data_IF_256362991876
#
_entry.id   IF_256362991876
#
_cell.length_a   1.000
_cell.length_b   1.000
_cell.length_c   1.000
_cell.angle_alpha   90.00
_cell.angle_beta   90.00
_cell.angle_gamma   90.00
#
_symmetry.space_group_name_H-M   'P 1'
#
loop_
_entity.id
_entity.type
_entity.pdbx_description
1 polymer ?
#
# COMPACT_ATOMS: atom_id res chain seq x y z
N UNK A 1 14.84 -59.77 -37.89
CA UNK A 1 13.79 -58.36 -38.07
C UNK A 1 13.47 -58.03 -36.48
N UNK A 2 14.14 -56.72 -36.33
CA UNK A 2 14.10 -56.31 -34.97
C UNK A 2 13.31 -54.70 -35.60
N UNK A 3 12.01 -54.79 -34.88
CA UNK A 3 11.01 -53.29 -35.48
C UNK A 3 11.40 -52.12 -34.48
N UNK A 4 12.25 -51.26 -34.35
CA UNK A 4 12.56 -50.09 -33.47
C UNK A 4 11.75 -49.22 -33.45
N UNK A 5 10.40 -49.17 -32.52
CA UNK A 5 9.38 -48.27 -32.77
C UNK A 5 10.16 -46.37 -31.69
N UNK A 6 10.28 -46.09 -32.35
CA UNK A 6 10.39 -44.30 -32.57
C UNK A 6 9.57 -43.88 -31.91
N UNK A 7 9.78 -43.77 -30.14
CA UNK A 7 8.94 -42.81 -29.36
C UNK A 7 9.03 -41.79 -29.67
N UNK A 8 7.79 -40.55 -30.30
CA UNK A 8 8.00 -39.49 -30.26
C UNK A 8 7.57 -38.57 -29.10
N UNK A 9 8.21 -38.75 -27.93
CA UNK A 9 8.19 -37.46 -27.29
C UNK A 9 7.45 -36.08 -27.22
N UNK A 10 6.04 -35.97 -27.24
CA UNK A 10 6.24 -34.47 -28.08
C UNK A 10 5.46 -33.70 -25.98
N UNK A 11 6.88 -33.30 -26.40
CA UNK A 11 7.04 -31.82 -24.82
C UNK A 11 5.85 -30.73 -25.20
N UNK A 12 4.81 -31.18 -24.81
CA UNK A 12 3.69 -30.00 -24.29
C UNK A 12 4.16 -28.92 -23.32
N UNK A 13 4.85 -28.04 -24.14
CA UNK A 13 5.17 -26.74 -23.54
C UNK A 13 3.83 -26.05 -23.25
N UNK A 14 3.76 -26.30 -22.12
CA UNK A 14 2.34 -25.00 -22.03
C UNK A 14 3.17 -23.52 -21.81
N UNK A 15 3.02 -22.94 -22.46
CA UNK A 15 3.04 -21.65 -22.76
C UNK A 15 1.71 -20.91 -21.40
N UNK A 16 2.64 -20.86 -20.15
CA UNK A 16 1.17 -19.80 -19.41
C UNK A 16 1.78 -18.44 -20.01
N UNK A 17 0.83 -17.52 -20.99
CA UNK A 17 0.47 -16.43 -21.57
C UNK A 17 0.46 -16.18 -19.91
N UNK A 18 1.03 -14.75 -19.52
CA UNK A 18 0.60 -13.73 -18.39
C UNK A 18 -0.77 -13.70 -18.78
N UNK A 19 -1.54 -13.84 -18.09
CA UNK A 19 -2.83 -12.99 -18.58
C UNK A 19 -2.77 -11.95 -18.14
N UNK A 20 -2.73 -10.94 -19.23
CA UNK A 20 -2.63 -9.43 -18.81
C UNK A 20 -4.47 -9.47 -18.73
N UNK A 21 -4.66 -9.67 -17.35
CA UNK A 21 -5.59 -8.88 -16.51
C UNK A 21 -5.45 -7.80 -16.59
N UNK A 22 -6.69 -6.92 -17.52
CA UNK A 22 -7.49 -6.05 -17.94
C UNK A 22 -7.50 -5.20 -17.05
N UNK A 23 -7.18 -3.83 -16.46
CA UNK A 23 -7.25 -2.82 -15.48
C UNK A 23 -8.83 -2.66 -15.28
N UNK A 24 -9.44 -2.79 -13.66
CA UNK A 24 -11.59 -3.57 -14.35
C UNK A 24 -11.92 -2.33 -14.98
N UNK A 25 -12.75 -2.43 -15.69
CA UNK A 25 -13.47 -1.54 -16.63
C UNK A 25 -14.07 -0.90 -15.57
N UNK A 26 -14.89 0.26 -16.49
CA UNK A 26 -15.73 1.67 -16.09
C UNK A 26 -17.14 0.72 -15.25
N UNK A 27 -17.61 -0.57 -15.75
CA UNK A 27 -18.61 -1.07 -15.18
C UNK A 27 -18.63 -1.91 -13.96
N UNK A 28 -16.94 -2.09 -14.14
CA UNK A 28 -16.85 -3.00 -12.74
C UNK A 28 -16.40 -1.91 -11.48
N UNK A 29 -15.86 -0.95 -11.64
CA UNK A 29 -15.82 0.56 -10.86
C UNK A 29 -17.34 0.69 -10.72
N UNK A 30 -17.95 0.84 -11.43
CA UNK A 30 -19.91 1.34 -11.12
C UNK A 30 -20.26 0.04 -10.49
N UNK A 31 -19.93 -1.22 -10.17
CA UNK A 31 -20.59 -1.99 -9.93
C UNK A 31 -20.19 -2.02 -8.32
N UNK A 32 -18.46 -1.88 -7.90
CA UNK A 32 -18.30 -1.29 -6.91
C UNK A 32 -18.47 -0.17 -6.04
N UNK A 33 -18.87 0.71 -6.57
CA UNK A 33 -19.65 1.71 -6.44
C UNK A 33 -21.07 1.82 -5.35
N UNK A 34 -21.33 0.38 -5.52
CA UNK A 34 -22.47 0.23 -4.34
C UNK A 34 -22.43 -0.23 -3.51
N UNK A 35 -20.76 -0.66 -2.80
CA UNK A 35 -20.16 -0.81 -1.59
C UNK A 35 -19.72 -0.41 -1.20
N UNK A 36 -18.82 1.04 -1.88
CA UNK A 36 -18.18 2.22 -1.46
C UNK A 36 -19.11 3.27 -1.77
N UNK A 37 -19.08 3.66 -0.01
CA UNK A 37 -20.25 4.46 0.05
C UNK A 37 -19.44 6.36 0.92
N UNK A 38 -20.73 7.63 0.66
CA UNK A 38 -19.84 8.67 1.18
C UNK A 38 -20.07 8.60 2.90
N UNK A 39 -19.63 9.35 3.86
CA UNK A 39 -19.49 9.91 5.21
C UNK A 39 -19.57 11.07 5.12
N UNK A 40 -20.71 11.15 5.48
CA UNK A 40 -20.90 12.93 5.99
C UNK A 40 -21.45 13.06 7.43
N UNK A 41 -20.65 13.92 8.03
CA UNK A 41 -20.81 14.28 9.53
C UNK A 41 -20.75 15.75 10.10
N UNK A 42 -21.40 15.74 11.02
CA UNK A 42 -21.81 17.21 11.24
C UNK A 42 -20.80 17.52 12.43
N UNK A 43 -20.29 18.66 12.23
CA UNK A 43 -19.31 19.00 12.97
C UNK A 43 -19.98 20.10 14.37
N UNK A 44 -19.32 20.49 15.66
CA UNK A 44 -19.55 20.74 16.24
C UNK A 44 -19.66 22.66 16.21
N UNK A 45 -19.33 22.96 15.22
CA UNK A 45 -18.92 23.89 14.65
C UNK A 45 -20.35 24.32 13.53
N UNK A 46 -21.16 23.35 13.26
CA UNK A 46 -22.13 23.39 12.14
C UNK A 46 -21.12 22.80 11.03
N UNK A 47 -19.96 22.64 10.03
CA UNK A 47 -19.61 22.39 9.20
C UNK A 47 -19.58 20.88 8.87
N UNK A 48 -19.97 20.56 8.07
CA UNK A 48 -19.96 19.54 7.14
C UNK A 48 -18.71 18.79 7.10
N UNK A 49 -18.28 17.76 7.11
CA UNK A 49 -17.10 16.90 6.73
C UNK A 49 -17.35 16.13 6.27
N UNK A 50 -16.69 15.10 5.16
CA UNK A 50 -16.97 14.01 4.53
C UNK A 50 -15.90 12.97 4.44
N UNK A 51 -16.18 11.82 4.47
CA UNK A 51 -14.61 10.50 4.18
C UNK A 51 -15.85 9.76 3.40
N UNK A 52 -14.60 8.38 2.97
CA UNK A 52 -15.49 7.28 2.47
C UNK A 52 -15.80 6.48 3.20
N UNK A 53 -16.31 5.49 3.44
CA UNK A 53 -16.75 3.80 3.98
C UNK A 53 -16.98 2.63 2.91
N UNK A 54 -16.74 1.82 3.34
CA UNK A 54 -16.85 0.61 2.80
C UNK A 54 -17.51 -0.23 3.33
N UNK A 55 -18.95 -1.11 2.49
CA UNK A 55 -19.76 -1.74 3.33
C UNK A 55 -19.15 -3.49 3.45
N UNK A 56 -18.62 -3.71 4.48
CA UNK A 56 -18.08 -4.87 4.80
C UNK A 56 -19.14 -6.25 5.19
N UNK A 57 -20.59 -5.56 5.91
CA UNK A 57 -21.62 -6.52 5.96
C UNK A 57 -22.91 -6.01 5.84
N UNK A 58 -24.03 -6.68 6.08
CA UNK A 58 -25.08 -5.91 5.99
C UNK A 58 -25.10 -4.90 7.43
N UNK A 59 -24.54 -4.95 8.46
CA UNK A 59 -24.92 -4.61 9.04
C UNK A 59 -23.78 -3.39 9.09
N UNK A 60 -22.21 -3.37 8.59
CA UNK A 60 -21.12 -2.87 8.97
C UNK A 60 -20.72 -2.04 7.80
N UNK A 61 -20.40 -0.59 7.63
CA UNK A 61 -19.65 0.04 7.20
C UNK A 61 -18.23 0.52 7.93
N UNK A 62 -17.15 -0.23 7.29
CA UNK A 62 -15.61 0.30 7.95
C UNK A 62 -15.16 1.62 7.50
N UNK A 63 -15.26 2.54 7.81
CA UNK A 63 -14.41 4.06 7.71
C UNK A 63 -12.74 4.26 8.65
N UNK A 64 -12.03 5.32 8.37
CA UNK A 64 -11.38 5.82 9.54
C UNK A 64 -11.66 6.25 10.82
N UNK A 65 -11.62 6.52 11.46
CA UNK A 65 -11.95 7.19 12.75
C UNK A 65 -11.91 8.71 12.69
N UNK A 66 -10.79 9.13 12.38
CA UNK A 66 -10.82 10.71 12.28
C UNK A 66 -11.74 11.13 11.60
N UNK A 67 -12.54 10.53 10.26
CA UNK A 67 -13.69 10.86 9.46
C UNK A 67 -14.81 11.60 10.19
N UNK A 68 -14.94 10.34 11.37
CA UNK A 68 -16.09 11.01 12.30
C UNK A 68 -15.91 11.14 13.72
N UNK A 69 -14.99 11.94 14.04
CA UNK A 69 -14.37 12.11 15.56
C UNK A 69 -14.81 13.17 15.95
N UNK A 70 -15.28 13.45 17.00
CA UNK A 70 -15.98 14.48 17.71
C UNK A 70 -17.05 15.28 17.05
N UNK A 71 -17.36 14.77 15.89
CA UNK A 71 -18.42 15.13 15.31
C UNK A 71 -19.83 14.73 16.25
N UNK A 72 -20.37 15.62 15.77
CA UNK A 72 -22.30 15.66 16.69
C UNK A 72 -23.04 14.87 16.02
N UNK A 73 -23.05 14.09 14.65
CA UNK A 73 -23.78 13.21 14.19
C UNK A 73 -22.54 12.84 12.96
N UNK A 74 -23.07 11.25 12.18
CA UNK A 74 -22.50 10.90 10.67
C UNK A 74 -23.50 9.71 10.49
N UNK A 75 -23.23 10.20 9.07
CA UNK A 75 -24.52 9.49 8.24
C UNK A 75 -23.30 8.79 7.08
N UNK A 76 -24.23 7.52 6.93
CA UNK A 76 -23.63 6.55 5.47
C UNK A 76 -24.34 7.85 4.43
N UNK A 77 -24.43 8.28 3.34
CA UNK A 77 -25.22 9.11 2.48
C UNK A 77 -24.98 8.00 1.29
N UNK A 78 -26.44 7.97 0.19
CA UNK A 78 -25.71 7.34 -0.92
C UNK A 78 -26.71 7.77 -2.12
N UNK A 79 -26.48 8.39 -3.18
CA UNK A 79 -27.49 8.88 -3.76
C UNK A 79 -27.94 10.12 -2.97
N UNK A 80 -29.30 10.39 -2.62
CA UNK A 80 -30.38 10.97 -1.87
C UNK A 80 -30.88 10.80 -0.36
N UNK A 81 -30.57 9.60 -0.24
CA UNK A 81 -31.03 8.60 1.62
C UNK A 81 -29.56 8.88 2.00
N UNK A 82 -29.64 9.01 3.69
CA UNK A 82 -28.71 9.21 4.48
C UNK A 82 -29.31 7.83 5.28
N UNK A 83 -28.31 7.70 6.13
CA UNK A 83 -28.36 6.20 6.90
C UNK A 83 -27.57 6.33 8.10
N UNK A 84 -28.12 6.79 9.74
CA UNK A 84 -27.60 6.89 10.55
C UNK A 84 -27.31 5.78 11.14
N UNK A 85 -26.09 5.89 11.23
CA UNK A 85 -25.40 4.40 12.62
C UNK A 85 -26.55 4.77 13.68
N UNK A 86 -26.58 3.13 14.17
CA UNK A 86 -27.17 2.93 15.54
C UNK A 86 -25.85 3.19 16.61
N UNK A 87 -25.01 2.67 16.70
CA UNK A 87 -23.36 1.98 16.93
C UNK A 87 -22.17 2.15 16.18
N UNK A 88 -20.71 2.53 17.01
CA UNK A 88 -19.95 2.68 16.63
C UNK A 88 -18.82 1.53 17.14
N UNK A 89 -18.56 0.75 16.31
CA UNK A 89 -16.62 0.28 17.07
C UNK A 89 -15.86 0.92 16.73
N UNK A 90 -14.68 1.43 17.39
CA UNK A 90 -13.95 2.29 17.02
C UNK A 90 -12.60 1.54 18.36
N UNK A 91 -11.58 1.81 16.96
CA UNK A 91 -9.76 1.56 17.24
C UNK A 91 -9.28 2.86 16.83
N UNK A 92 -9.34 3.82 17.78
CA UNK A 92 -8.91 5.48 17.64
C UNK A 92 -7.33 5.63 17.37
N UNK A 93 -6.66 4.47 18.11
CA UNK A 93 -5.29 4.03 17.89
C UNK A 93 -4.68 3.84 16.39
N UNK A 94 -5.43 2.69 15.99
CA UNK A 94 -5.45 2.22 14.25
C UNK A 94 -5.85 2.98 13.55
N UNK A 95 -7.06 3.85 14.13
CA UNK A 95 -7.92 5.07 13.09
C UNK A 95 -8.77 3.79 12.10
N UNK A 96 -9.13 2.98 13.06
CA UNK A 96 -10.51 2.08 12.12
C UNK A 96 -11.73 2.35 12.98
N UNK A 97 -12.53 2.73 12.71
CA UNK A 97 -14.44 2.59 12.96
C UNK A 97 -15.03 1.62 12.23
N UNK A 98 -15.67 1.18 12.51
CA UNK A 98 -17.05 0.32 12.07
C UNK A 98 -18.70 0.63 12.59
N UNK A 99 -19.16 1.33 11.79
CA UNK A 99 -20.35 2.28 11.92
C UNK A 99 -21.35 1.20 11.93
N UNK A 100 -22.37 1.09 12.44
CA UNK A 100 -23.29 0.09 13.15
C UNK A 100 -24.50 0.64 12.39
N UNK A 101 -25.18 -0.64 11.93
CA UNK A 101 -26.74 -0.72 11.09
C UNK A 101 -27.50 -1.72 11.19
N UNK A 102 -28.54 -2.10 11.78
CA UNK A 102 -29.98 -3.02 11.03
C UNK A 102 -29.62 -3.90 9.99
N UNK A 103 -29.54 -3.21 8.96
CA UNK A 103 -29.59 -3.75 7.82
C UNK A 103 -29.55 -2.63 6.59
N UNK A 104 -28.34 -3.08 5.83
CA UNK A 104 -27.87 -1.72 4.78
C UNK A 104 -28.45 -2.48 3.30
N UNK A 105 -29.10 -1.69 2.15
CA UNK A 105 -29.60 -1.98 1.28
C UNK A 105 -28.36 -2.35 0.42
N UNK A 106 -26.60 -2.27 0.93
CA UNK A 106 -25.69 -2.42 -0.03
C UNK A 106 -25.49 -3.47 -0.02
N UNK A 107 -24.35 -4.06 -1.03
CA UNK A 107 -23.56 -4.78 -0.95
C UNK A 107 -22.41 -5.44 -0.28
N UNK A 108 -21.92 -6.19 0.47
CA UNK A 108 -21.38 -6.10 1.05
C UNK A 108 -19.96 -6.74 0.41
N UNK A 109 -18.38 -5.99 0.13
CA UNK A 109 -17.21 -6.36 -0.59
C UNK A 109 -16.77 -7.88 -0.05
N UNK A 110 -16.33 -8.80 -0.63
CA UNK A 110 -15.75 -9.77 -0.25
C UNK A 110 -13.98 -9.31 0.04
N UNK A 111 -13.33 -9.76 1.37
CA UNK A 111 -12.27 -9.56 1.86
C UNK A 111 -11.03 -10.54 1.65
N UNK A 112 -9.98 -9.89 0.99
CA UNK A 112 -8.48 -10.86 1.15
C UNK A 112 -7.71 -10.46 2.28
N UNK A 113 -6.49 -11.38 2.70
CA UNK A 113 -5.90 -10.87 3.79
C UNK A 113 -4.51 -10.77 3.19
N UNK A 114 -4.55 -9.44 3.57
CA UNK A 114 -3.36 -8.50 3.39
C UNK A 114 -1.71 -8.85 3.53
N UNK A 115 -1.50 -9.90 4.22
CA UNK A 115 -0.52 -10.74 4.45
C UNK A 115 -0.24 -11.88 3.15
N UNK A 116 -1.19 -12.22 2.21
CA UNK A 116 -1.06 -13.00 0.89
C UNK A 116 -0.60 -11.67 -0.10
N UNK A 117 -0.77 -10.62 -0.28
CA UNK A 117 -0.36 -9.34 -0.87
C UNK A 117 1.08 -9.67 -1.08
N UNK A 118 1.61 -9.24 -2.50
CA UNK A 118 3.10 -9.46 -2.96
C UNK A 118 3.40 -8.18 -3.61
N UNK A 119 4.72 -7.69 -3.35
CA UNK A 119 5.15 -6.47 -3.94
C UNK A 119 4.63 -6.75 -5.49
N UNK A 120 4.61 -4.99 -5.77
CA UNK A 120 4.12 -4.70 -7.51
C UNK A 120 2.98 -5.51 -7.87
N UNK A 121 2.23 -5.99 -6.97
CA UNK A 121 0.86 -6.19 -7.53
C UNK A 121 0.06 -5.03 -7.93
N UNK A 122 -0.63 -5.07 -8.41
CA UNK A 122 -1.44 -4.58 -9.39
C UNK A 122 -2.92 -4.39 -8.08
N UNK A 123 -3.03 -3.15 -7.91
CA UNK A 123 -4.12 -2.84 -7.02
C UNK A 123 -4.96 -1.57 -7.40
N UNK A 124 -6.11 -1.14 -6.68
CA UNK A 124 -6.97 0.23 -7.00
C UNK A 124 -7.47 0.74 -5.78
N UNK A 125 -7.70 1.70 -5.65
CA UNK A 125 -8.33 2.58 -4.76
C UNK A 125 -9.52 3.17 -5.05
N UNK A 126 -10.78 2.80 -4.59
CA UNK A 126 -12.04 4.04 -4.46
C UNK A 126 -12.24 4.46 -3.20
N UNK A 127 -12.38 5.82 -3.43
CA UNK A 127 -12.74 6.89 -2.65
C UNK A 127 -14.22 7.86 -2.99
N UNK A 128 -14.27 8.91 -2.36
CA UNK A 128 -14.86 10.27 -2.35
C UNK A 128 -14.32 11.64 -2.32
N UNK A 129 -12.91 11.73 -3.46
CA UNK A 129 -12.54 12.47 -2.94
C UNK A 129 -13.33 13.99 -2.89
N UNK A 130 -12.81 15.00 -2.18
CA UNK A 130 -13.55 15.94 -1.84
C UNK A 130 -13.93 17.18 -2.68
N UNK A 131 -15.55 17.72 -2.90
CA UNK A 131 -16.12 17.82 -4.23
C UNK A 131 -16.99 17.10 -5.23
N UNK A 132 -16.55 15.73 -5.26
CA UNK A 132 -17.06 14.80 -5.90
C UNK A 132 -18.23 13.91 -5.38
N UNK A 133 -19.42 14.07 -5.99
CA UNK A 133 -20.41 12.69 -5.19
C UNK A 133 -20.67 11.24 -5.61
N UNK A 134 -19.70 11.06 -6.15
CA UNK A 134 -19.16 9.24 -7.04
C UNK A 134 -17.74 9.41 -6.90
N UNK A 135 -17.85 8.13 -6.35
CA UNK A 135 -16.32 7.76 -5.73
C UNK A 135 -15.50 7.41 -7.18
N UNK A 136 -14.24 7.54 -7.06
CA UNK A 136 -13.50 8.15 -8.04
C UNK A 136 -12.05 6.69 -7.76
N UNK A 137 -11.86 5.91 -8.78
CA UNK A 137 -10.94 5.07 -9.04
C UNK A 137 -9.83 5.40 -9.05
N UNK A 138 -8.50 5.16 -8.73
CA UNK A 138 -7.00 5.61 -9.09
C UNK A 138 -6.21 3.94 -9.05
N UNK A 139 -5.39 3.52 -9.99
CA UNK A 139 -4.91 2.80 -9.99
C UNK A 139 -3.20 3.05 -9.42
N UNK A 140 -2.53 1.56 -9.26
CA UNK A 140 -1.60 1.50 -9.01
C UNK A 140 -0.73 0.01 -8.46
N UNK A 141 0.47 0.01 -8.00
CA UNK A 141 0.67 -1.33 -7.62
C UNK A 141 1.51 -1.14 -5.42
N UNK A 142 1.06 -2.63 -4.81
CA UNK A 142 1.43 -2.69 -3.48
C UNK A 142 3.45 -2.62 -3.66
N UNK A 143 3.74 -1.13 -2.87
CA UNK A 143 5.03 -0.93 -2.83
C UNK A 143 5.66 -1.28 -1.60
N UNK A 144 5.00 -1.78 -0.56
CA UNK A 144 5.33 -1.93 1.01
C UNK A 144 4.36 -2.96 1.42
N UNK A 145 4.80 -3.68 2.68
CA UNK A 145 3.76 -4.02 4.09
C UNK A 145 4.70 -3.71 5.58
N UNK A 146 4.29 -3.61 6.01
CA UNK A 146 5.17 -2.68 7.25
C UNK A 146 4.11 -3.19 8.41
N UNK A 147 4.69 -3.88 9.04
CA UNK A 147 4.47 -4.33 10.71
C UNK A 147 3.94 -3.43 11.40
N UNK A 148 2.75 -3.16 12.70
CA UNK A 148 2.57 -2.78 13.26
C UNK A 148 2.10 -3.15 14.62
N UNK A 149 2.77 -2.54 15.09
CA UNK A 149 2.53 -3.06 16.92
C UNK A 149 2.85 -4.36 17.13
N UNK A 150 3.88 -5.11 16.67
CA UNK A 150 4.46 -6.69 16.94
C UNK A 150 3.04 -7.54 16.46
N UNK A 151 2.25 -7.22 15.31
CA UNK A 151 0.82 -7.99 15.04
C UNK A 151 1.24 -8.12 13.32
N UNK A 152 0.53 -9.61 12.83
CA UNK A 152 0.75 -10.19 11.61
C UNK A 152 0.37 -9.46 10.33
N UNK A 153 -0.43 -8.39 10.87
CA UNK A 153 -1.10 -7.84 9.77
C UNK A 153 -0.94 -6.33 9.19
N UNK A 154 -0.64 -6.64 7.94
CA UNK A 154 1.00 -5.35 7.61
C UNK A 154 0.29 -4.06 7.51
N UNK A 155 0.33 -3.10 7.48
CA UNK A 155 0.08 -1.84 6.93
C UNK A 155 0.44 -1.68 5.46
N UNK A 156 -0.40 -1.27 4.77
CA UNK A 156 0.09 -1.76 3.20
C UNK A 156 0.52 0.14 2.84
N UNK A 157 1.30 -0.10 2.27
CA UNK A 157 1.82 1.32 1.10
C UNK A 157 1.82 1.11 -0.62
N UNK A 158 1.09 1.46 -0.75
CA UNK A 158 0.73 1.43 -2.57
C UNK A 158 0.80 2.62 -3.03
N UNK A 159 1.46 2.76 -5.00
CA UNK A 159 1.09 3.66 -5.57
C UNK A 159 -0.45 4.17 -5.78
N UNK A 160 -1.34 3.47 -5.34
CA UNK A 160 -2.97 4.05 -5.59
C UNK A 160 -3.06 5.43 -5.11
N UNK A 161 -3.21 6.54 -5.71
CA UNK A 161 -2.87 7.33 -5.38
C UNK A 161 -4.65 7.97 -4.76
N UNK A 162 -4.64 8.79 -4.03
CA UNK A 162 -6.03 9.27 -3.35
C UNK A 162 -6.01 10.22 -2.87
N UNK A 163 -6.81 11.32 -2.27
CA UNK A 163 -7.05 12.65 -1.92
C UNK A 163 -8.23 12.94 -0.90
N UNK A 164 -7.94 13.93 -0.56
CA UNK A 164 -8.99 14.91 0.88
C UNK A 164 -10.55 14.00 1.06
N UNK A 165 -10.86 13.58 1.63
CA UNK A 165 -11.96 13.06 1.49
C UNK A 165 -12.40 11.52 1.28
N UNK A 166 -11.03 10.78 0.53
CA UNK A 166 -11.23 9.15 0.38
C UNK A 166 -10.99 8.60 1.61
N UNK A 167 -10.29 8.84 2.82
CA UNK A 167 -10.26 8.03 4.05
C UNK A 167 -11.26 7.66 4.29
N UNK A 168 -11.05 6.09 4.53
CA UNK A 168 -12.20 5.08 5.18
C UNK A 168 -12.53 4.31 3.53
N UNK A 169 -11.96 4.85 2.34
CA UNK A 169 -12.35 4.13 1.40
C UNK A 169 -11.59 2.73 1.16
N UNK A 170 -11.84 1.94 0.01
CA UNK A 170 -11.47 0.62 -0.08
C UNK A 170 -9.97 0.98 -0.79
N UNK A 171 -9.21 0.21 -0.36
CA UNK A 171 -8.34 -0.67 -1.79
C UNK A 171 -8.31 -2.19 -2.16
N UNK A 172 -8.95 -2.10 -3.66
CA UNK A 172 -9.02 -3.56 -3.94
C UNK A 172 -7.74 -4.05 -4.45
N UNK A 173 -7.62 -5.26 -4.57
CA UNK A 173 -7.18 -6.30 -5.63
C UNK A 173 -7.63 -6.46 -7.12
N UNK A 174 -7.36 -6.39 -8.24
CA UNK A 174 -7.74 -6.84 -9.56
C UNK A 174 -9.33 -7.99 -9.77
N UNK A 175 -9.07 -9.05 -8.65
CA UNK A 175 -10.10 -9.62 -8.44
C UNK A 175 -11.43 -8.91 -7.82
N UNK A 176 -11.24 -7.77 -7.51
CA UNK A 176 -12.39 -6.67 -6.61
C UNK A 176 -12.90 -7.57 -4.98
N UNK A 177 -11.55 -7.69 -4.22
CA UNK A 177 -11.14 -8.25 -2.87
C UNK A 177 -10.98 -6.94 -2.68
N UNK A 178 -11.67 -6.67 -1.62
CA UNK A 178 -11.24 -5.65 -0.14
C UNK A 178 -9.57 -5.91 0.11
N UNK A 179 -8.74 -5.60 0.22
CA UNK A 179 -7.65 -5.63 0.86
C UNK A 179 -6.60 -4.78 1.77
N UNK A 180 -7.61 -3.49 1.70
CA UNK A 180 -7.27 -2.26 2.52
C UNK A 180 -8.26 -1.24 2.54
N UNK A 181 -8.13 -0.39 4.05
CA UNK A 181 -8.90 1.00 3.98
C UNK A 181 -7.65 2.17 3.57
N UNK A 182 -8.20 2.67 2.82
CA UNK A 182 -7.61 4.34 2.54
C UNK A 182 -7.75 4.71 3.74
N UNK A 183 -6.07 5.44 4.32
CA UNK A 183 -6.52 6.28 5.31
C UNK A 183 -5.29 7.47 5.25
N UNK A 184 -4.03 7.64 5.37
CA UNK A 184 -3.27 8.49 5.29
C UNK A 184 -2.27 8.60 3.95
N UNK A 185 -1.71 9.93 3.63
CA UNK A 185 -0.59 9.89 3.00
C UNK A 185 0.43 10.68 3.60
N UNK A 186 1.41 10.59 3.48
CA UNK A 186 2.89 10.95 3.80
C UNK A 186 2.92 12.31 3.80
N UNK A 187 3.52 12.85 4.42
CA UNK A 187 3.62 14.79 4.11
C UNK A 187 5.31 14.30 3.54
N UNK A 188 5.46 15.43 2.31
CA UNK A 188 6.75 15.11 1.38
C UNK A 188 6.18 15.87 -0.16
N UNK A 189 7.49 15.69 -0.75
CA UNK A 189 7.17 16.18 -2.07
C UNK A 189 6.29 14.50 -2.69
N UNK A 190 6.53 13.84 -2.79
CA UNK A 190 6.36 12.62 -2.89
C UNK A 190 5.55 12.29 -2.31
N UNK A 191 4.07 11.82 -1.86
CA UNK A 191 3.15 11.29 -0.97
C UNK A 191 3.28 10.15 -1.11
N UNK A 192 3.25 9.44 0.04
CA UNK A 192 3.25 7.85 -0.07
C UNK A 192 1.89 7.55 0.80
N UNK A 193 1.31 6.57 -0.42
CA UNK A 193 -0.06 6.43 0.10
C UNK A 193 -0.59 5.08 1.46
N UNK A 194 -1.07 5.40 2.49
CA UNK A 194 -1.17 3.61 3.60
C UNK A 194 -2.66 3.49 3.55
N UNK A 195 -3.29 2.24 3.57
CA UNK A 195 -3.82 1.43 3.93
C UNK A 195 -4.16 0.36 4.81
N UNK A 196 -5.14 0.40 5.51
CA UNK A 196 -4.97 -0.24 6.70
C UNK A 196 -5.65 -1.39 6.44
N UNK A 197 -4.71 -2.41 7.11
CA UNK A 197 -5.26 -4.29 6.48
C UNK A 197 -6.83 -4.64 6.92
N UNK A 198 -7.23 -5.58 6.05
CA UNK A 198 -8.86 -5.97 6.45
C UNK A 198 -8.92 -6.78 7.81
N UNK A 199 -7.64 -7.15 8.25
CA UNK A 199 -7.61 -8.02 9.11
C UNK A 199 -8.11 -7.19 10.39
N UNK A 200 -7.37 -6.14 10.69
CA UNK A 200 -8.17 -4.79 11.25
C UNK A 200 -9.66 -5.34 12.02
N UNK A 201 -10.18 -5.09 10.19
CA UNK A 201 -12.10 -5.14 10.38
C UNK A 201 -12.16 -6.59 11.07
N UNK A 202 -11.68 -7.26 10.57
CA UNK A 202 -11.95 -8.58 11.65
C UNK A 202 -11.90 -8.72 12.85
N UNK A 203 -10.47 -8.23 13.70
CA UNK A 203 -10.72 -8.18 14.83
C UNK A 203 -11.36 -6.85 15.35
N UNK A 204 -11.78 -5.52 15.21
CA UNK A 204 -12.73 -4.81 15.48
C UNK A 204 -14.45 -5.29 15.09
N UNK A 205 -14.68 -6.10 14.45
CA UNK A 205 -16.03 -7.03 14.78
C UNK A 205 -16.09 -7.28 15.85
N UNK A 206 -15.38 -7.84 16.80
CA UNK A 206 -15.23 -8.64 18.26
C UNK A 206 -15.54 -7.58 19.44
N UNK A 207 -15.25 -6.26 19.09
CA UNK A 207 -14.87 -4.91 20.44
C UNK A 207 -16.18 -4.82 20.39
N UNK A 208 -16.55 -4.02 21.74
CA UNK A 208 -17.65 -3.84 22.12
C UNK A 208 -18.53 -2.49 21.59
N UNK A 209 -19.23 -2.34 21.13
CA UNK A 209 -20.08 -1.49 20.86
C UNK A 209 -20.27 -0.06 21.84
N UNK A 210 -19.96 0.97 21.04
CA UNK A 210 -19.99 2.53 21.63
C UNK A 210 -21.28 3.57 20.91
N UNK A 211 -21.17 4.49 21.89
CA UNK A 211 -22.22 5.09 20.97
C UNK A 211 -21.62 6.47 20.59
N UNK A 212 -20.59 7.17 21.38
CA UNK A 212 -19.51 8.11 21.51
C UNK A 212 -18.35 8.16 20.63
N UNK A 213 -19.11 9.29 19.53
CA UNK A 213 -17.57 9.65 18.51
C UNK A 213 -17.10 10.70 19.41
N UNK A 214 -17.16 11.10 20.71
CA UNK A 214 -15.96 12.03 20.98
C UNK A 214 -14.87 10.65 21.41
N UNK A 215 -13.69 11.42 21.52
CA UNK A 215 -12.22 11.44 21.93
C UNK A 215 -11.48 11.86 21.99
N UNK A 216 -10.64 11.75 22.82
CA UNK A 216 -9.02 12.10 23.41
C UNK A 216 -7.49 11.67 22.36
N UNK A 217 -8.08 10.47 21.93
CA UNK A 217 -7.13 9.44 21.21
C UNK A 217 -6.83 10.13 19.49
N UNK A 218 -5.40 9.91 19.60
CA UNK A 218 -4.51 10.30 18.42
C UNK A 218 -4.04 8.87 17.34
N UNK A 219 -4.47 9.19 16.15
CA UNK A 219 -3.99 8.06 15.19
C UNK A 219 -2.21 8.30 15.39
N UNK A 220 -1.97 7.31 15.44
CA UNK A 220 -0.86 6.40 15.26
C UNK A 220 0.37 7.55 14.26
N UNK A 221 -0.89 7.43 13.12
CA UNK A 221 0.42 8.22 12.34
C UNK A 221 0.51 9.87 12.39
N UNK A 222 -0.74 10.03 13.11
CA UNK A 222 -0.97 11.64 13.52
C UNK A 222 -0.09 12.06 14.60
N UNK A 223 0.39 11.30 15.65
CA UNK A 223 1.43 11.64 16.94
C UNK A 223 2.47 12.31 16.35
N UNK A 224 3.63 12.99 16.75
CA UNK A 224 4.88 13.74 17.00
C UNK A 224 5.82 12.40 16.13
N UNK A 225 6.57 13.37 15.29
CA UNK A 225 6.90 12.43 14.30
C UNK A 225 8.44 11.13 14.92
N UNK A 226 8.71 11.65 15.54
CA UNK A 226 9.61 10.96 16.81
C UNK A 226 8.94 9.47 17.14
N UNK A 227 7.80 9.66 17.67
CA UNK A 227 6.51 8.56 17.93
C UNK A 227 6.06 7.80 17.05
N UNK A 228 6.00 7.78 15.95
CA UNK A 228 4.95 7.26 14.74
C UNK A 228 6.53 5.95 14.79
N UNK A 229 6.28 4.59 13.67
CA UNK A 229 6.74 3.92 13.29
C UNK A 229 7.67 4.15 12.30
N UNK A 230 8.55 3.51 12.08
CA UNK A 230 10.34 3.96 11.32
C UNK A 230 9.84 4.12 10.12
N UNK A 231 8.48 3.46 9.19
CA UNK A 231 8.27 3.30 7.98
C UNK A 231 8.10 4.74 7.48
N UNK A 232 7.78 5.73 8.84
CA UNK A 232 6.80 7.00 8.31
C UNK A 232 8.24 7.75 8.69
N UNK A 233 8.73 7.52 9.47
CA UNK A 233 9.98 8.70 10.04
C UNK A 233 11.07 8.89 8.99
N UNK A 234 11.40 7.47 8.28
CA UNK A 234 12.23 7.67 7.08
C UNK A 234 11.75 8.54 5.54
N UNK A 235 10.40 8.77 5.94
CA UNK A 235 10.11 9.24 4.41
C UNK A 235 10.96 11.05 4.35
N UNK A 236 10.79 11.80 5.32
CA UNK A 236 11.04 12.97 4.73
C UNK A 236 12.50 13.66 5.05
N UNK A 237 13.51 12.28 5.76
CA UNK A 237 15.10 12.49 5.38
C UNK A 237 15.00 12.09 3.86
N UNK A 238 14.60 10.83 3.46
CA UNK A 238 15.42 9.87 2.18
C UNK A 238 14.64 11.20 1.50
N UNK A 239 13.37 11.86 1.02
CA UNK A 239 12.82 12.92 0.21
C UNK A 239 13.55 14.15 0.16
N UNK A 240 14.35 14.80 1.02
CA UNK A 240 15.50 15.71 1.07
C UNK A 240 16.72 15.38 1.17
N UNK A 241 17.45 14.12 0.68
CA UNK A 241 18.51 13.47 1.07
C UNK A 241 19.15 13.67 2.51
N UNK A 242 19.02 13.31 3.03
CA UNK A 242 19.51 14.11 5.06
C UNK A 242 19.79 12.25 5.01
N UNK A 243 20.55 12.15 4.47
CA UNK A 243 21.30 10.80 4.63
C UNK A 243 21.74 10.43 5.83
N UNK A 244 22.47 10.89 6.56
CA UNK A 244 22.79 10.93 7.91
C UNK A 244 21.69 10.15 8.78
N UNK A 245 20.94 11.23 8.72
CA UNK A 245 19.17 11.09 9.82
C UNK A 245 18.47 9.78 9.05
N UNK A 246 18.91 9.77 7.73
CA UNK A 246 17.91 8.30 7.20
C UNK A 246 18.49 7.66 7.25
N UNK A 247 20.05 7.45 7.89
CA UNK A 247 21.00 6.17 7.87
C UNK A 247 21.09 5.61 9.51
N UNK A 248 20.68 6.69 10.35
CA UNK A 248 20.31 6.83 11.79
C UNK A 248 19.24 5.95 12.22
N UNK A 249 17.89 6.45 11.33
CA UNK A 249 16.32 6.07 11.84
C UNK A 249 16.61 4.38 11.20
N UNK A 250 17.34 4.01 9.61
CA UNK A 250 17.13 2.87 9.20
C UNK A 250 18.32 1.80 10.29
N UNK A 251 19.24 2.58 10.88
CA UNK A 251 19.99 1.30 11.45
C UNK A 251 19.08 0.92 12.95
N UNK A 252 18.40 1.42 12.95
CA UNK A 252 17.48 1.38 14.29
C UNK A 252 16.45 0.40 14.31
N UNK A 253 15.80 0.67 12.71
CA UNK A 253 15.14 0.15 12.44
C UNK A 253 15.06 -1.23 11.93
N UNK A 254 16.32 -1.74 11.27
CA UNK A 254 16.81 -2.83 10.67
C UNK A 254 17.08 -3.85 12.53
N UNK A 255 17.69 -3.34 13.74
CA UNK A 255 17.50 -3.56 14.74
C UNK A 255 16.29 -3.93 15.12
N UNK A 256 15.45 -3.57 15.15
CA UNK A 256 14.11 -3.93 15.62
C UNK A 256 13.07 -4.55 15.09
N UNK A 257 13.70 -5.12 13.91
CA UNK A 257 12.77 -5.30 12.69
C UNK A 257 13.95 -5.84 11.86
N UNK A 258 14.31 -6.60 11.63
CA UNK A 258 15.77 -6.96 10.79
C UNK A 258 15.25 -8.13 9.47
N UNK A 259 13.61 -8.38 9.17
CA UNK A 259 13.31 -9.03 8.56
C UNK A 259 12.26 -7.83 7.89
N UNK A 260 12.02 -6.54 8.41
CA UNK A 260 11.63 -5.63 6.82
C UNK A 260 12.91 -5.48 6.32
N UNK A 261 12.26 -5.57 4.44
CA UNK A 261 13.12 -5.18 3.52
C UNK A 261 13.59 -3.80 2.98
N UNK A 262 11.97 -3.43 3.81
CA UNK A 262 12.05 -1.40 3.23
C UNK A 262 13.16 -0.93 4.39
N UNK A 263 13.56 -1.89 5.71
CA UNK A 263 14.52 -1.47 6.70
C UNK A 263 15.58 -1.19 6.02
N UNK A 264 16.38 -2.68 5.20
CA UNK A 264 17.54 -2.87 4.74
C UNK A 264 17.27 -1.81 3.38
N UNK A 265 16.01 -1.60 2.87
CA UNK A 265 16.58 -0.74 1.78
C UNK A 265 16.80 0.86 2.09
N UNK A 266 16.05 1.48 3.02
CA UNK A 266 16.42 3.24 3.53
C UNK A 266 18.03 3.01 4.20
N UNK A 267 18.55 1.70 5.06
CA UNK A 267 19.54 1.75 5.11
C UNK A 267 20.56 2.02 3.60
N UNK A 268 20.33 0.75 2.98
CA UNK A 268 21.35 0.80 1.75
C UNK A 268 21.08 2.38 0.87
N UNK A 269 20.64 2.68 0.50
CA UNK A 269 20.38 4.09 0.12
C UNK A 269 20.47 5.36 1.04
N UNK A 270 20.23 5.24 2.28
CA UNK A 270 21.31 6.11 3.36
C UNK A 270 22.95 6.32 2.92
N UNK A 271 23.29 4.93 2.94
CA UNK A 271 24.60 4.92 2.77
C UNK A 271 25.17 4.97 1.25
N UNK A 272 24.54 4.44 0.43
CA UNK A 272 24.63 5.26 -1.07
C UNK A 272 24.80 6.50 -1.40
N UNK A 273 23.71 7.13 -0.51
CA UNK A 273 24.11 9.00 -0.56
C UNK A 273 25.14 9.42 -0.16
N UNK A 274 25.80 8.56 1.15
CA UNK A 274 26.83 9.47 1.64
C UNK A 274 27.96 8.99 1.05
N UNK A 275 28.16 8.00 -0.14
CA UNK A 275 29.11 7.32 -0.42
C UNK A 275 29.98 5.99 -0.48
N UNK A 276 29.04 4.92 0.80
CA UNK A 276 29.50 4.23 1.41
C UNK A 276 29.27 2.90 0.30
N UNK A 277 29.37 2.65 -0.92
CA UNK A 277 29.02 2.17 -1.84
C UNK A 277 28.90 0.67 -1.43
N UNK A 278 30.40 0.25 -0.80
CA UNK A 278 30.62 -1.41 -0.37
C UNK A 278 29.28 -1.98 0.31
N UNK A 279 28.57 -1.35 1.48
CA UNK A 279 27.59 -1.12 2.35
C UNK A 279 26.51 -1.38 2.09
N UNK A 280 26.49 -0.15 1.28
CA UNK A 280 25.16 0.26 0.41
C UNK A 280 24.99 -1.43 -0.45
N UNK A 281 25.66 -1.94 -0.92
CA UNK A 281 25.50 -2.85 -1.91
C UNK A 281 25.08 -4.20 -1.01
N UNK A 282 25.81 -4.04 0.09
CA UNK A 282 25.79 -5.32 1.19
C UNK A 282 23.98 -5.12 1.65
N UNK A 283 23.65 -4.09 2.41
CA UNK A 283 22.44 -4.13 2.48
C UNK A 283 21.54 -3.84 1.71
N UNK A 284 21.53 -3.00 0.42
CA UNK A 284 20.72 -3.67 -0.22
C UNK A 284 20.23 -4.90 -0.81
N UNK A 285 21.15 -5.82 -1.01
CA UNK A 285 21.20 -7.20 -1.34
C UNK A 285 20.54 -8.05 -0.33
N UNK A 286 20.49 -7.46 1.35
CA UNK A 286 19.95 -7.64 2.29
C UNK A 286 18.50 -8.04 1.86
N UNK A 287 18.04 -6.19 1.41
CA UNK A 287 16.39 -5.92 1.01
C UNK A 287 16.24 -7.26 0.41
N UNK A 288 16.16 -7.38 -1.06
CA UNK A 288 16.64 -8.24 -1.96
C UNK A 288 16.60 -9.72 -1.72
N UNK A 289 17.16 -9.90 -0.51
CA UNK A 289 17.25 -11.61 -0.17
C UNK A 289 15.95 -11.47 0.81
N UNK A 290 15.70 -10.55 1.26
CA UNK A 290 14.31 -11.09 2.39
C UNK A 290 12.93 -10.83 1.35
N UNK A 291 13.26 -9.80 0.47
CA UNK A 291 12.14 -9.81 -0.27
C UNK A 291 12.29 -9.93 -1.92
N UNK A 292 12.40 -10.90 -2.75
CA UNK A 292 12.76 -11.00 -3.98
C UNK A 292 12.11 -10.13 -4.91
N UNK A 293 11.26 -9.58 -4.70
CA UNK A 293 10.74 -8.45 -5.76
C UNK A 293 10.53 -6.83 -4.97
N UNK A 294 11.67 -6.84 -4.51
CA UNK A 294 11.44 -5.42 -3.54
C UNK A 294 12.21 -4.63 -4.64
N UNK A 295 11.51 -4.07 -5.62
CA UNK A 295 12.02 -3.50 -6.85
C UNK A 295 12.90 -2.18 -6.41
N UNK A 296 12.64 -1.16 -5.55
CA UNK A 296 12.75 -0.31 -4.75
C UNK A 296 14.16 -0.28 -4.62
N UNK A 297 14.86 -1.50 -3.60
CA UNK A 297 16.01 -1.89 -3.47
C UNK A 297 17.32 -2.75 -5.05
N UNK A 298 16.30 -3.35 -5.78
CA UNK A 298 17.26 -3.22 -6.88
C UNK A 298 17.26 -2.71 -7.80
N UNK A 299 16.45 -1.59 -7.93
CA UNK A 299 16.71 -0.21 -8.53
C UNK A 299 18.02 0.48 -7.83
N UNK A 300 18.24 0.76 -6.79
CA UNK A 300 19.04 1.36 -6.11
C UNK A 300 20.57 0.43 -6.34
N UNK A 301 20.55 -0.49 -6.38
CA UNK A 301 21.63 -1.43 -6.48
C UNK A 301 22.18 -1.40 -7.68
N UNK A 302 21.36 -1.30 -8.98
CA UNK A 302 21.79 -0.93 -10.01
C UNK A 302 22.10 0.61 -10.50
N UNK A 303 22.20 1.69 -9.33
CA UNK A 303 22.91 2.97 -9.39
C UNK A 303 24.23 2.57 -8.80
N UNK A 304 23.98 1.94 -7.84
CA UNK A 304 25.59 1.63 -7.38
C UNK A 304 26.21 0.40 -8.51
N UNK A 305 25.60 -0.24 -8.92
CA UNK A 305 26.50 -0.95 -9.83
C UNK A 305 27.33 -0.15 -11.04
N UNK A 306 25.98 0.62 -11.78
CA UNK A 306 26.70 1.85 -12.37
C UNK A 306 27.63 2.87 -12.03
N UNK A 307 27.72 3.19 -10.20
CA UNK A 307 29.32 3.95 -9.82
C UNK A 307 29.83 2.83 -9.98
N UNK A 308 30.33 2.06 -9.59
CA UNK A 308 31.31 0.86 -9.61
C UNK A 308 31.58 0.48 -10.96
N UNK A 309 30.45 0.82 -11.82
CA UNK A 309 31.26 0.05 -13.18
C UNK A 309 31.06 -1.33 -13.46
N UNK A 310 30.41 -1.92 -12.45
CA UNK A 310 30.23 -3.50 -12.55
C UNK A 310 29.14 -4.05 -13.83
N UNK A 311 28.98 -3.77 -14.97
CA UNK A 311 28.10 -4.25 -16.06
C UNK A 311 27.67 -5.57 -15.73
N UNK A 312 28.26 -6.68 -15.20
CA UNK A 312 28.04 -8.18 -14.82
C UNK A 312 26.75 -7.70 -13.25
N UNK A 313 27.16 -6.89 -13.04
CA UNK A 313 25.98 -6.76 -12.00
C UNK A 313 24.53 -6.00 -12.39
N UNK A 314 24.78 -5.52 -14.08
CA UNK A 314 23.93 -4.58 -13.93
C UNK A 314 22.68 -4.84 -15.11
N UNK A 315 23.72 -6.07 -15.88
CA UNK A 315 23.04 -7.30 -16.91
C UNK A 315 21.99 -8.32 -15.85
N UNK A 316 22.54 -8.94 -14.67
CA UNK A 316 22.02 -9.46 -13.87
C UNK A 316 20.50 -8.54 -13.37
N UNK A 317 20.96 -7.52 -12.75
CA UNK A 317 19.80 -6.62 -11.92
C UNK A 317 18.62 -6.27 -13.48
N UNK A 318 19.13 -6.34 -14.73
CA UNK A 318 18.07 -5.94 -15.78
C UNK A 318 17.14 -6.66 -15.99
N UNK A 319 18.00 -8.35 -15.74
CA UNK A 319 17.20 -9.39 -16.23
C UNK A 319 16.05 -9.30 -14.88
N UNK A 320 16.03 -9.35 -13.65
CA UNK A 320 15.39 -9.35 -12.49
C UNK A 320 14.57 -8.25 -12.27
N UNK A 321 14.69 -6.89 -12.83
CA UNK A 321 13.59 -5.88 -12.84
C UNK A 321 13.06 -6.21 -13.98
N UNK A 322 13.06 -6.62 -15.14
CA UNK A 322 12.23 -6.71 -16.47
C UNK A 322 10.74 -7.49 -16.27
N UNK A 323 11.15 -8.85 -15.38
CA UNK A 323 9.90 -9.05 -14.75
C UNK A 323 8.78 -8.31 -13.35
N UNK A 324 9.32 -7.48 -13.30
CA UNK A 324 8.41 -6.81 -12.05
C UNK A 324 8.10 -4.93 -12.93
N UNK A 325 8.90 -4.32 -13.72
CA UNK A 325 8.62 -3.27 -13.89
C UNK A 325 9.51 -3.01 -15.42
N UNK A 326 9.22 -3.02 -16.61
CA UNK A 326 9.55 -2.57 -17.86
C UNK A 326 10.28 -1.21 -18.11
N UNK A 327 10.14 -0.26 -17.23
CA UNK A 327 10.36 1.42 -17.63
C UNK A 327 12.23 1.39 -16.77
N UNK A 328 11.76 0.60 -15.58
CA UNK A 328 13.12 0.55 -15.33
C UNK A 328 14.18 -0.67 -15.41
N UNK A 329 13.77 -1.44 -16.00
CA UNK A 329 14.30 -2.42 -16.71
C UNK A 329 15.40 -1.46 -18.09
N UNK A 330 14.58 -0.51 -18.95
CA UNK A 330 14.97 -0.21 -19.91
C UNK A 330 16.16 1.15 -19.39
N UNK A 331 15.68 1.58 -18.59
CA UNK A 331 16.73 2.62 -17.44
C UNK A 331 18.20 2.11 -17.04
N UNK A 332 17.80 0.68 -16.85
CA UNK A 332 19.17 0.16 -16.48
C UNK A 332 19.86 -0.55 -17.90
N UNK A 333 19.14 -0.80 -18.67
CA UNK A 333 19.71 -0.96 -19.99
C UNK A 333 20.27 0.23 -20.82
N UNK A 334 19.98 1.37 -20.57
CA UNK A 334 20.83 2.61 -21.04
C UNK A 334 21.74 3.09 -20.23
N UNK A 335 21.72 2.56 -18.47
CA UNK A 335 23.07 2.95 -17.83
C UNK A 335 24.40 1.45 -18.53
N UNK A 336 24.44 0.12 -18.85
CA UNK A 336 25.11 -0.88 -19.52
C UNK A 336 25.41 -0.24 -20.64
N UNK A 337 24.69 0.76 -21.77
CA UNK A 337 25.37 1.03 -22.91
C UNK A 337 26.01 2.31 -23.00
N UNK A 338 25.89 3.57 -22.17
CA UNK A 338 26.73 4.75 -21.64
C UNK A 338 27.99 3.43 -21.00
N UNK A 339 28.24 2.77 -20.67
CA UNK A 339 29.24 2.24 -19.57
C UNK A 339 29.95 1.56 -20.81
N UNK A 340 29.48 0.89 -21.24
CA UNK A 340 30.15 0.25 -22.87
C UNK A 340 30.93 0.94 -23.68
N UNK A 341 29.98 2.21 -24.06
CA UNK A 341 30.48 3.34 -25.42
C UNK A 341 31.59 4.44 -24.53
N UNK A 342 31.62 3.99 -23.10
CA UNK A 342 32.86 4.71 -22.69
C UNK A 342 34.03 3.99 -21.98
N UNK A 343 34.45 3.03 -22.39
CA UNK A 343 35.38 1.79 -22.77
C UNK A 343 35.96 1.43 -24.13
N UNK A 344 35.10 2.37 -25.09
CA UNK A 344 35.62 2.56 -26.45
C UNK A 344 36.09 3.47 -26.59
#
# INVERSE_FOLDING_TARGET
VINMRKIVSVIFCLLYAPSLLARPSFADTLALSHSVVMIATQLPNGQIGRGSGVVVSKEYVATNCHVIANAVGANVAKFRDAYPPKAIKADWKRDLCLLKFDDLPFAPVKMRDSATLEYEEEVFSIGFPSGQNVPQPSYGTIKAKYAYDGGDSPIIRSTAEFAMGSSGGALFDEQFNLIGITTFKSPGVKGYFYHLPVEWIKELMNAPETHSLATNEIPFWAVPLEERPPFMQVVIPYQNAEWETLKAIAEEWTRKEPTSPDAWYYLGVAEEGIGMLTKAKEHLNKAVQINARELDAMVALSRVAYRQKDIHALEALQISVSALDTADADEISNKIEQLKSSQN
#
